data_IF_193930476946
#
_entry.id   IF_193930476946
#
_cell.length_a   1.000
_cell.length_b   1.000
_cell.length_c   1.000
_cell.angle_alpha   90.00
_cell.angle_beta   90.00
_cell.angle_gamma   90.00
#
_symmetry.space_group_name_H-M   'P 1'
#
loop_
_entity.id
_entity.type
_entity.pdbx_description
1 polymer ?
#
# COMPACT_ATOMS: atom_id res chain seq x y z
N UNK A 1 -7.23 -4.23 11.35
CA UNK A 1 -7.84 -3.62 9.88
C UNK A 1 -6.95 -3.67 9.18
N UNK A 2 -7.02 -3.97 7.55
CA UNK A 2 -5.45 -4.22 6.87
C UNK A 2 -5.99 -3.02 5.72
N UNK A 3 -4.84 -2.21 5.39
CA UNK A 3 -4.95 -1.11 4.19
C UNK A 3 -4.53 -1.72 3.15
N UNK A 4 -4.89 -2.14 2.04
CA UNK A 4 -4.22 -2.30 0.94
C UNK A 4 -3.94 -1.45 -0.08
N UNK A 5 -2.55 -1.01 0.54
CA UNK A 5 -2.17 -0.10 -1.12
C UNK A 5 -1.98 -0.88 -2.27
N UNK A 6 -2.62 -0.23 -3.78
CA UNK A 6 -2.04 -0.71 -4.89
C UNK A 6 -1.36 0.63 -5.62
N UNK A 7 -0.13 0.81 -5.49
CA UNK A 7 0.76 1.94 -6.76
C UNK A 7 0.59 1.36 -7.83
N UNK A 8 -0.02 1.78 -8.88
CA UNK A 8 -0.94 1.34 -10.13
C UNK A 8 0.56 0.27 -11.16
N UNK A 9 0.29 -0.32 -12.34
CA UNK A 9 -1.03 -0.92 -12.91
C UNK A 9 -0.68 -2.04 -14.17
N UNK A 10 -0.12 -2.73 -14.61
CA UNK A 10 -0.42 -4.05 -14.69
C UNK A 10 -1.19 -5.14 -14.51
N UNK A 11 -1.93 -5.20 -15.41
CA UNK A 11 -3.00 -6.79 -14.72
C UNK A 11 -1.81 -8.05 -15.46
N UNK A 12 -2.14 -8.87 -13.82
CA UNK A 12 -2.35 -10.60 -13.92
C UNK A 12 -1.98 -10.92 -12.72
N UNK A 13 -2.72 -11.73 -12.58
CA UNK A 13 -2.94 -12.59 -11.19
C UNK A 13 -2.10 -13.46 -10.31
N UNK A 14 -1.62 -12.62 -9.42
CA UNK A 14 -1.39 -13.24 -8.49
C UNK A 14 -1.81 -13.63 -6.92
N UNK A 15 -2.50 -14.73 -6.33
CA UNK A 15 -3.06 -15.27 -4.70
C UNK A 15 -1.14 -15.58 -4.54
N UNK A 16 -0.58 -14.94 -3.92
CA UNK A 16 0.51 -15.58 -2.41
C UNK A 16 1.37 -13.93 -2.43
N UNK A 17 1.24 -14.05 -0.64
CA UNK A 17 1.53 -12.94 0.43
C UNK A 17 2.88 -13.74 0.68
N UNK A 18 3.73 -13.26 0.07
CA UNK A 18 5.56 -13.54 0.20
C UNK A 18 5.88 -12.44 -0.71
N UNK A 19 7.41 -11.49 -0.21
CA UNK A 19 7.85 -9.91 -0.92
C UNK A 19 8.47 -11.03 -1.79
N UNK A 20 8.53 -11.53 -2.96
CA UNK A 20 9.62 -11.54 -3.82
C UNK A 20 10.19 -10.30 -4.39
N UNK A 21 11.79 -10.01 -3.87
CA UNK A 21 11.97 -8.83 -4.45
C UNK A 21 13.12 -9.44 -5.23
N UNK A 22 13.34 -8.87 -6.54
CA UNK A 22 13.93 -8.90 -8.18
C UNK A 22 13.17 -9.91 -9.01
N UNK A 23 13.28 -9.51 -9.88
CA UNK A 23 12.59 -9.75 -11.60
C UNK A 23 11.39 -9.60 -11.38
N UNK A 24 10.41 -9.25 -10.85
CA UNK A 24 8.91 -9.17 -11.27
C UNK A 24 8.14 -7.77 -11.28
N UNK A 25 7.68 -7.57 -12.25
CA UNK A 25 6.17 -6.13 -12.61
C UNK A 25 5.65 -6.22 -11.19
N UNK A 26 6.03 -6.49 -9.93
CA UNK A 26 5.26 -6.36 -9.04
C UNK A 26 5.88 -6.82 -7.73
N UNK A 27 6.41 -5.45 -7.14
CA UNK A 27 6.46 -5.78 -5.79
C UNK A 27 5.28 -5.78 -4.91
N UNK A 28 5.35 -6.45 -3.64
CA UNK A 28 4.37 -7.07 -2.79
C UNK A 28 5.49 -6.94 -1.38
N UNK A 29 5.06 -5.70 -0.36
CA UNK A 29 5.44 -5.35 0.57
C UNK A 29 4.70 -5.38 1.80
N UNK A 30 4.51 -6.23 2.73
CA UNK A 30 3.79 -6.68 4.13
C UNK A 30 4.61 -5.48 4.85
N UNK A 31 3.86 -4.37 5.44
CA UNK A 31 4.16 -3.36 6.87
C UNK A 31 5.98 -3.12 6.33
N UNK A 32 5.99 -2.54 5.51
CA UNK A 32 7.76 -2.62 5.77
C UNK A 32 8.15 -1.51 6.65
N UNK A 33 7.63 -0.57 6.95
CA UNK A 33 7.88 0.48 7.85
C UNK A 33 7.45 0.28 9.32
N UNK A 34 6.85 -0.95 9.84
CA UNK A 34 6.16 -0.71 10.94
C UNK A 34 7.29 -0.67 12.23
N UNK A 35 8.59 -1.64 12.05
CA UNK A 35 9.83 -1.02 13.45
C UNK A 35 10.44 0.00 12.88
N UNK A 36 10.56 0.71 12.21
CA UNK A 36 11.43 1.74 11.80
C UNK A 36 10.93 3.09 12.37
N UNK A 37 11.86 3.60 12.98
CA UNK A 37 11.68 5.09 13.29
C UNK A 37 11.09 5.91 11.90
N UNK A 38 9.85 6.96 12.39
CA UNK A 38 9.33 7.97 11.07
C UNK A 38 10.23 8.59 10.16
N UNK A 39 11.91 9.08 10.35
CA UNK A 39 12.38 9.02 9.76
C UNK A 39 12.77 8.06 8.54
N UNK A 40 13.43 7.04 9.20
CA UNK A 40 13.30 5.63 8.36
C UNK A 40 12.78 5.26 7.61
N UNK A 41 11.44 5.15 8.06
CA UNK A 41 10.18 4.87 7.48
C UNK A 41 10.19 5.58 6.15
N UNK A 42 10.15 7.37 6.14
CA UNK A 42 10.17 7.65 5.26
C UNK A 42 11.18 7.79 4.09
N UNK A 43 12.46 7.56 4.56
CA UNK A 43 13.87 7.15 3.33
C UNK A 43 13.51 5.96 2.70
N UNK A 44 13.28 4.84 3.77
CA UNK A 44 12.68 3.83 3.07
C UNK A 44 11.99 3.87 2.29
N UNK A 45 10.56 4.40 2.40
CA UNK A 45 9.58 4.45 1.19
C UNK A 45 10.07 5.45 0.05
N UNK A 46 10.73 6.27 -0.10
CA UNK A 46 11.21 6.80 -1.20
C UNK A 46 12.15 6.16 -1.80
N UNK A 47 13.29 4.71 -1.11
CA UNK A 47 14.04 4.66 -2.20
C UNK A 47 12.75 3.27 -2.57
N UNK A 48 11.95 2.60 -2.04
CA UNK A 48 11.26 1.64 -2.46
C UNK A 48 10.16 2.66 -3.48
N UNK A 49 9.64 3.53 -3.80
CA UNK A 49 9.22 4.43 -4.79
C UNK A 49 10.28 4.91 -5.83
N UNK A 50 11.97 5.04 -5.73
CA UNK A 50 12.84 5.53 -6.85
C UNK A 50 12.94 4.33 -7.67
N UNK A 51 12.85 2.84 -6.66
CA UNK A 51 12.82 1.55 -7.53
C UNK A 51 11.75 1.32 -8.64
N UNK A 52 10.58 2.19 -8.51
CA UNK A 52 9.64 1.73 -9.55
C UNK A 52 9.49 2.16 -10.43
N UNK A 53 9.53 1.73 -12.04
CA UNK A 53 9.64 2.29 -13.04
C UNK A 53 8.30 1.90 -13.64
N UNK A 54 7.75 2.88 -14.91
CA UNK A 54 6.69 2.52 -15.39
C UNK A 54 6.22 0.71 -15.80
N UNK A 55 6.99 -0.01 -15.52
CA UNK A 55 6.64 -1.20 -15.90
C UNK A 55 6.66 -2.09 -14.52
N UNK A 56 6.44 -1.54 -13.62
CA UNK A 56 6.71 -2.00 -12.39
C UNK A 56 5.42 -1.39 -10.87
N UNK A 57 4.96 -2.08 -10.49
CA UNK A 57 3.99 -1.76 -9.56
C UNK A 57 4.43 -2.40 -8.29
N UNK A 58 3.70 -1.35 -7.28
CA UNK A 58 4.35 -1.47 -5.83
C UNK A 58 3.03 -1.65 -5.45
N UNK A 59 2.11 -3.21 -4.01
CA UNK A 59 1.46 -3.42 -3.90
C UNK A 59 2.03 -3.32 -2.18
N UNK A 60 1.67 -2.47 -1.01
CA UNK A 60 1.99 -3.01 -0.22
C UNK A 60 0.75 -2.65 0.77
N UNK A 61 1.04 -3.32 2.03
CA UNK A 61 0.07 -3.11 3.50
C UNK A 61 0.25 -2.33 4.47
N UNK A 62 -0.63 -1.78 5.06
CA UNK A 62 -0.43 -1.10 6.37
C UNK A 62 -1.31 -0.86 6.81
N UNK A 63 -1.13 -0.02 7.84
CA UNK A 63 -2.23 0.72 9.05
C UNK A 63 -1.96 2.38 9.20
N UNK A 64 -0.96 2.80 8.42
CA UNK A 64 -0.55 4.14 8.56
C UNK A 64 -1.34 4.59 7.47
N UNK A 65 -2.16 5.79 7.97
CA UNK A 65 -2.96 6.25 7.17
C UNK A 65 -1.81 7.56 6.04
N UNK A 66 -1.33 7.65 6.67
CA UNK A 66 -0.26 9.30 6.31
C UNK A 66 0.63 8.22 4.65
N UNK A 67 0.73 7.01 5.31
CA UNK A 67 1.46 6.01 4.21
C UNK A 67 0.72 5.76 3.02
N UNK A 68 -0.31 5.33 3.38
CA UNK A 68 -1.63 4.82 2.37
C UNK A 68 -2.22 6.40 1.98
N UNK A 69 -1.67 7.68 2.04
CA UNK A 69 -2.32 8.43 1.46
C UNK A 69 -1.78 9.10 0.49
N UNK A 70 -0.19 8.34 0.26
CA UNK A 70 1.17 8.73 -0.49
C UNK A 70 0.59 8.31 -1.80
N UNK A 71 -0.54 6.96 -1.92
CA UNK A 71 -0.24 5.96 -2.93
C UNK A 71 -0.95 6.65 -4.11
N UNK A 72 -1.36 6.15 -5.33
CA UNK A 72 -2.16 6.44 -6.28
C UNK A 72 -3.90 5.97 -6.03
N UNK A 73 -3.58 4.42 -5.34
CA UNK A 73 -4.77 3.89 -4.83
C UNK A 73 -4.61 2.64 -3.70
N UNK A 74 -5.85 3.22 -2.99
CA UNK A 74 -5.89 2.41 -1.60
C UNK A 74 -7.35 1.55 -1.82
N UNK A 75 -7.29 0.51 -0.88
CA UNK A 75 -8.02 -0.79 -0.89
C UNK A 75 -8.54 -1.14 0.30
N UNK A 76 -9.78 -0.40 0.60
CA UNK A 76 -9.31 -0.60 2.56
C UNK A 76 -10.42 -1.67 2.46
N UNK A 77 -9.88 -3.06 3.39
CA UNK A 77 -10.45 -4.24 3.22
C UNK A 77 -10.74 -4.44 4.88
N UNK A 78 -12.15 -4.71 5.49
CA UNK A 78 -12.76 -5.10 6.74
C UNK A 78 -13.17 -6.65 6.50
N UNK A 79 -12.97 -6.86 7.86
CA UNK A 79 -13.97 -8.37 7.99
C UNK A 79 -13.53 -9.41 6.57
N UNK A 80 -12.53 -9.26 5.80
CA UNK A 80 -11.98 -9.81 4.79
C UNK A 80 -13.48 -9.60 3.22
N UNK A 81 -13.96 -8.35 3.28
CA UNK A 81 -14.69 -7.77 2.24
C UNK A 81 -13.73 -6.70 1.94
N UNK A 82 -14.09 -6.41 0.71
CA UNK A 82 -13.76 -5.09 -0.11
C UNK A 82 -14.87 -3.98 0.49
N UNK A 83 -14.11 -3.07 1.70
CA UNK A 83 -15.15 -1.95 1.52
C UNK A 83 -15.53 -0.98 1.33
N UNK A 84 -14.32 -0.20 0.71
CA UNK A 84 -13.79 0.81 -0.17
C UNK A 84 -12.77 0.62 -1.27
N UNK A 85 -12.24 1.98 -2.09
CA UNK A 85 -11.23 1.57 -3.04
C UNK A 85 -11.16 3.00 -3.60
N UNK A 86 -10.21 3.85 -3.24
CA UNK A 86 -10.16 5.21 -3.54
C UNK A 86 -8.90 5.69 -4.26
N UNK A 87 -8.97 6.42 -5.14
CA UNK A 87 -7.59 6.98 -5.33
C UNK A 87 -7.47 8.30 -5.14
N UNK A 88 -5.59 8.64 -5.22
CA UNK A 88 -5.11 9.43 -4.15
C UNK A 88 -5.96 9.84 -3.54
N UNK A 89 -6.25 9.44 -2.07
CA UNK A 89 -6.84 9.81 -0.66
C UNK A 89 -5.80 10.36 -0.15
N UNK A 90 -6.96 11.39 0.64
CA UNK A 90 -5.97 11.99 1.75
C UNK A 90 -6.22 10.93 3.00
N UNK A 91 -5.27 11.60 3.81
CA UNK A 91 -5.27 10.80 5.52
C UNK A 91 -6.61 10.43 6.07
N UNK A 92 -7.11 11.99 6.17
CA UNK A 92 -8.09 12.22 6.64
C UNK A 92 -9.55 11.56 6.21
N UNK A 93 -9.31 11.33 4.77
CA UNK A 93 -10.61 10.94 3.96
C UNK A 93 -10.51 8.79 4.57
N UNK A 94 -9.23 8.28 4.98
CA UNK A 94 -8.63 7.17 4.98
C UNK A 94 -9.24 6.81 6.62
N UNK A 95 -8.96 7.79 7.41
CA UNK A 95 -9.82 7.89 8.90
C UNK A 95 -10.64 8.02 9.09
N UNK A 96 -11.74 8.91 8.32
CA UNK A 96 -12.87 8.96 8.67
C UNK A 96 -13.49 7.57 7.82
N UNK A 97 -13.11 6.83 7.06
CA UNK A 97 -13.27 5.33 6.34
C UNK A 97 -13.41 4.63 7.46
N UNK A 98 -12.27 4.48 7.97
CA UNK A 98 -11.78 3.06 8.85
C UNK A 98 -12.82 3.39 10.53
N UNK A 99 -13.45 4.67 10.31
CA UNK A 99 -14.33 4.29 11.60
C UNK A 99 -15.30 4.25 11.03
N UNK A 100 -16.07 4.36 10.29
CA UNK A 100 -17.35 4.19 9.59
C UNK A 100 -17.13 2.55 9.30
N UNK A 101 -16.22 1.74 9.03
CA UNK A 101 -15.92 0.40 8.66
C UNK A 101 -15.62 -0.39 9.96
N UNK A 102 -15.98 0.19 11.14
CA UNK A 102 -16.10 -0.74 12.69
C UNK A 102 -16.93 -0.95 12.99
#
# INVERSE_FOLDING_TARGET
>A
MLIKLVVRSVARDVESWLALILATAILFAAEPTGSLGPATAKSVMQLMRAGITPRSSLIMVTHDFDLAATADRVIVLADGVNHAALRHPTSEQLFELMQQAS
#
